data_IF_065246363295
#
_entry.id   IF_065246363295
#
_cell.length_a   1.000
_cell.length_b   1.000
_cell.length_c   1.000
_cell.angle_alpha   90.00
_cell.angle_beta   90.00
_cell.angle_gamma   90.00
#
_symmetry.space_group_name_H-M   'P 1'
#
loop_
_entity.id
_entity.type
_entity.pdbx_description
1 polymer ?
#
# COMPACT_ATOMS: atom_id res chain seq x y z
N UNK A 1 -0.07 -2.19 90.81
CA UNK A 1 -0.93 -1.31 89.40
C UNK A 1 -0.10 -0.59 88.49
N UNK A 2 0.86 -0.53 88.27
CA UNK A 2 2.26 0.09 87.57
C UNK A 2 2.42 -0.82 86.15
N UNK A 3 2.37 -2.37 86.22
CA UNK A 3 2.58 -2.87 85.17
C UNK A 3 1.92 -3.38 84.37
N UNK A 4 -0.03 -2.80 84.44
CA UNK A 4 -0.66 -3.19 83.70
C UNK A 4 -0.53 -1.60 82.73
N UNK A 5 -0.24 -0.98 83.15
CA UNK A 5 -0.42 0.51 81.99
C UNK A 5 0.41 0.47 81.27
N UNK A 6 1.55 -0.44 81.35
CA UNK A 6 3.20 -0.36 80.47
C UNK A 6 2.87 -1.59 79.24
N UNK A 7 1.45 -3.14 79.86
CA UNK A 7 1.04 -3.38 78.67
C UNK A 7 0.52 -3.02 77.53
N UNK A 8 -0.71 -2.36 78.18
CA UNK A 8 -1.89 -1.54 77.45
C UNK A 8 -0.83 -0.66 76.30
N UNK A 9 -0.12 0.26 76.70
CA UNK A 9 0.89 1.69 75.87
C UNK A 9 1.75 0.58 74.84
N UNK A 10 2.32 -0.62 74.42
CA UNK A 10 2.66 -1.76 74.23
C UNK A 10 2.07 -1.89 73.21
N UNK A 11 0.97 -2.33 73.48
CA UNK A 11 -0.67 -3.12 72.42
C UNK A 11 -1.08 -1.66 71.65
N UNK A 12 -0.98 -0.66 71.73
CA UNK A 12 -1.72 0.41 71.11
C UNK A 12 -0.30 0.86 70.12
N UNK A 13 0.63 0.88 70.70
CA UNK A 13 1.55 1.06 69.65
C UNK A 13 2.13 -0.02 68.46
N UNK A 14 1.50 -1.57 69.01
CA UNK A 14 1.06 -2.39 67.78
C UNK A 14 0.48 -2.41 67.01
N UNK A 15 -0.70 -1.87 67.73
CA UNK A 15 -1.88 -1.62 66.62
C UNK A 15 -1.77 -0.36 65.83
N UNK A 16 -1.23 0.59 65.67
CA UNK A 16 -0.61 1.33 65.02
C UNK A 16 0.29 1.53 64.08
N UNK A 17 1.20 0.28 64.38
CA UNK A 17 1.98 -0.19 63.51
C UNK A 17 1.67 -1.00 62.43
N UNK A 18 0.91 -1.97 62.89
CA UNK A 18 0.02 -2.61 61.78
C UNK A 18 -1.05 -1.76 61.40
N UNK A 19 -2.02 -0.77 61.53
CA UNK A 19 -2.84 -0.06 61.13
C UNK A 19 -1.67 1.09 60.03
N UNK A 20 -0.42 1.80 60.24
CA UNK A 20 0.54 2.02 59.29
C UNK A 20 0.38 0.96 58.15
N UNK A 21 1.37 0.13 58.23
CA UNK A 21 1.16 -1.69 57.52
C UNK A 21 0.02 -1.57 56.45
N UNK A 22 -1.06 -1.76 56.85
CA UNK A 22 -2.32 -1.72 56.01
C UNK A 22 -2.17 -0.57 55.18
N UNK A 23 -2.49 0.69 55.66
CA UNK A 23 -2.16 1.58 54.57
C UNK A 23 -0.96 1.37 53.74
N UNK A 24 0.04 1.18 53.86
CA UNK A 24 1.02 0.65 53.13
C UNK A 24 0.73 -0.44 51.95
N UNK A 25 0.48 -1.14 52.62
CA UNK A 25 -0.05 -2.16 51.94
C UNK A 25 -1.50 -1.87 50.37
N UNK A 26 -2.26 -0.79 50.74
CA UNK A 26 -3.53 -0.80 50.12
C UNK A 26 -2.52 0.22 49.25
N UNK A 27 -2.07 1.02 49.79
CA UNK A 27 -1.25 1.90 48.82
C UNK A 27 -0.16 1.63 47.45
N UNK A 28 0.21 0.79 48.19
CA UNK A 28 1.31 -0.47 47.07
C UNK A 28 0.24 -1.50 45.72
N UNK A 29 -1.11 -1.92 46.43
CA UNK A 29 -1.66 -2.39 45.30
C UNK A 29 -2.00 -1.38 44.53
N UNK A 30 -2.80 -0.45 44.81
CA UNK A 30 -2.97 0.72 43.94
C UNK A 30 -2.06 1.35 43.16
N UNK A 31 -1.03 1.05 43.43
CA UNK A 31 0.28 1.50 42.27
C UNK A 31 0.59 0.72 41.70
N UNK A 32 0.41 -0.50 41.71
CA UNK A 32 0.62 -1.78 40.93
C UNK A 32 -0.34 -2.25 39.82
N UNK A 33 -1.76 -1.46 40.30
CA UNK A 33 -3.11 -1.19 39.46
C UNK A 33 -2.89 -0.01 38.46
N UNK A 34 -2.20 0.54 39.04
CA UNK A 34 -1.73 1.98 37.50
C UNK A 34 -0.89 1.33 36.80
N UNK A 35 -0.03 1.04 37.27
CA UNK A 35 1.22 0.48 36.56
C UNK A 35 0.61 -1.00 35.32
N UNK A 36 -0.12 -1.91 36.14
CA UNK A 36 -0.37 -2.83 35.60
C UNK A 36 -1.08 -2.48 34.15
N UNK A 37 -1.99 -1.37 34.45
CA UNK A 37 -2.87 -0.86 32.97
C UNK A 37 -2.13 -0.39 32.18
N UNK A 38 -1.03 0.81 32.37
CA UNK A 38 -0.08 1.22 31.71
C UNK A 38 0.78 0.24 30.73
N UNK A 39 1.11 -0.56 31.54
CA UNK A 39 2.04 -2.03 31.06
C UNK A 39 0.69 -2.58 29.99
N UNK A 40 -0.15 -2.94 29.80
CA UNK A 40 -1.54 -3.40 29.42
C UNK A 40 -1.78 -2.75 28.08
N UNK A 41 -2.00 -1.15 28.65
CA UNK A 41 -2.38 -0.78 27.32
C UNK A 41 -1.17 -0.29 26.17
N UNK A 42 0.05 0.06 26.68
CA UNK A 42 0.98 0.10 26.05
C UNK A 42 1.37 -1.70 25.02
N UNK A 43 1.15 -2.63 25.89
CA UNK A 43 0.97 -3.80 25.23
C UNK A 43 0.35 -3.73 24.05
N UNK A 44 -0.99 -3.50 24.59
CA UNK A 44 -1.93 -3.48 23.60
C UNK A 44 -1.80 -2.88 22.00
N UNK A 45 -1.26 -1.63 22.21
CA UNK A 45 -0.75 -0.37 21.15
C UNK A 45 0.27 -1.09 20.65
N UNK A 46 1.45 -1.72 21.14
CA UNK A 46 2.26 -2.18 20.44
C UNK A 46 1.95 -3.17 19.57
N UNK A 47 0.82 -4.47 19.91
CA UNK A 47 0.64 -5.28 19.11
C UNK A 47 -0.88 -4.80 18.06
N UNK A 48 -1.53 -4.22 18.13
CA UNK A 48 -2.26 -3.52 17.27
C UNK A 48 -1.08 -2.41 16.09
N UNK A 49 -0.20 -1.88 16.30
CA UNK A 49 0.56 -1.03 15.62
C UNK A 49 1.55 -2.36 15.18
N UNK A 50 1.95 -3.24 15.51
CA UNK A 50 2.50 -4.60 15.09
C UNK A 50 1.55 -5.26 13.70
N UNK A 51 0.58 -5.39 14.22
CA UNK A 51 -1.00 -6.11 13.52
C UNK A 51 -0.61 -4.83 12.12
N UNK A 52 -1.40 -3.93 12.48
CA UNK A 52 -1.20 -3.01 11.38
C UNK A 52 -0.38 -2.54 10.10
N UNK A 53 1.13 -2.74 11.04
CA UNK A 53 2.14 -2.56 10.30
C UNK A 53 2.52 -4.02 9.30
N UNK A 54 2.31 -4.91 10.02
CA UNK A 54 2.26 -6.34 9.12
C UNK A 54 1.72 -6.71 7.96
N UNK A 55 -0.11 -5.94 7.89
CA UNK A 55 -0.80 -5.96 7.42
C UNK A 55 -0.96 -4.74 5.78
N UNK A 56 -0.02 -3.58 6.27
CA UNK A 56 0.30 -2.57 5.03
C UNK A 56 2.03 -3.16 4.62
N UNK A 57 2.56 -3.70 5.60
CA UNK A 57 3.47 -4.73 5.07
C UNK A 57 3.36 -5.69 3.82
N UNK A 58 2.41 -6.73 4.21
CA UNK A 58 1.74 -7.73 3.33
C UNK A 58 1.17 -6.92 2.07
N UNK A 59 0.48 -5.68 2.02
CA UNK A 59 -0.56 -5.63 1.24
C UNK A 59 0.47 -4.61 0.32
N UNK A 60 2.08 -4.17 0.57
CA UNK A 60 3.08 -3.60 -0.34
C UNK A 60 3.63 -4.68 -0.90
N UNK A 61 3.67 -5.93 -0.21
CA UNK A 61 4.38 -6.67 -1.16
C UNK A 61 3.90 -7.58 -1.93
N UNK A 62 2.22 -7.97 -1.64
CA UNK A 62 1.42 -8.84 -2.26
C UNK A 62 0.47 -8.04 -3.82
N UNK A 63 0.02 -6.79 -3.00
CA UNK A 63 -0.72 -5.57 -4.04
C UNK A 63 0.34 -5.52 -4.86
N UNK A 64 0.27 -5.88 -5.74
CA UNK A 64 1.03 -5.51 -7.21
C UNK A 64 0.45 -5.60 -8.58
N UNK A 65 0.54 -5.14 -9.73
CA UNK A 65 -0.13 -4.78 -10.27
C UNK A 65 1.17 -5.47 -11.21
N UNK A 66 0.75 -7.38 -12.06
CA UNK A 66 1.61 -7.56 -12.93
C UNK A 66 1.51 -7.73 -14.74
N UNK A 67 2.22 -6.83 -15.18
CA UNK A 67 2.27 -6.58 -16.76
C UNK A 67 2.50 -7.60 -17.15
N UNK A 68 1.83 -8.54 -18.24
CA UNK A 68 1.78 -9.88 -18.77
C UNK A 68 2.73 -9.15 -20.22
N UNK A 69 1.93 -8.06 -21.24
CA UNK A 69 2.56 -8.03 -22.18
C UNK A 69 1.88 -6.16 -22.51
N UNK A 70 2.74 -5.97 -23.26
CA UNK A 70 2.00 -4.41 -24.26
C UNK A 70 2.25 -4.51 -25.39
N UNK A 71 1.16 -3.74 -26.13
CA UNK A 71 0.65 -4.00 -27.58
C UNK A 71 0.81 -2.69 -28.14
N UNK A 72 0.82 -2.32 -29.19
CA UNK A 72 0.83 -0.93 -29.96
C UNK A 72 -1.20 -0.95 -30.24
N UNK A 73 -1.42 -0.13 -29.77
CA UNK A 73 -3.27 -0.22 -29.95
C UNK A 73 -3.49 0.81 -31.05
N UNK A 74 -3.15 1.89 -31.28
CA UNK A 74 -3.00 3.10 -32.34
C UNK A 74 -1.56 3.52 -32.41
N UNK A 75 -1.42 5.10 -33.34
CA UNK A 75 -0.25 5.66 -33.02
C UNK A 75 0.17 6.18 -31.99
N UNK A 76 -0.74 6.36 -30.75
CA UNK A 76 -0.39 6.80 -29.32
C UNK A 76 -0.70 6.51 -28.34
N UNK A 77 -1.64 5.31 -29.03
CA UNK A 77 -1.98 4.42 -27.27
C UNK A 77 -1.45 2.73 -27.42
N UNK A 78 -0.96 2.66 -26.41
CA UNK A 78 -0.63 1.72 -25.88
C UNK A 78 -1.93 0.57 -25.17
N UNK A 79 -2.00 -1.01 -25.82
CA UNK A 79 -2.39 -2.09 -24.85
C UNK A 79 -2.17 -2.92 -24.13
N UNK A 80 -2.26 -2.59 -22.54
CA UNK A 80 -1.51 -3.18 -21.95
C UNK A 80 -2.66 -4.71 -21.06
N UNK A 81 -2.03 -5.60 -21.39
CA UNK A 81 -2.20 -6.68 -20.69
C UNK A 81 -1.87 -6.91 -19.74
N UNK A 82 -2.70 -6.85 -18.26
CA UNK A 82 -2.19 -7.24 -16.78
C UNK A 82 -3.29 -7.88 -16.08
N UNK A 83 -2.62 -8.15 -15.07
CA UNK A 83 -3.25 -8.83 -14.06
C UNK A 83 -3.12 -8.49 -12.60
N UNK A 84 -3.88 -8.68 -11.30
CA UNK A 84 -3.02 -8.50 -9.96
C UNK A 84 -2.37 -9.22 -9.33
N UNK A 85 -1.32 -9.47 -8.56
CA UNK A 85 -0.41 -10.79 -8.36
C UNK A 85 -1.61 -11.21 -7.25
N UNK A 86 -1.11 -12.65 -7.19
CA UNK A 86 -1.40 -13.44 -6.42
C UNK A 86 -1.71 -12.80 -4.76
N UNK A 87 -2.30 -12.60 -4.33
CA UNK A 87 -2.66 -12.24 -2.86
C UNK A 87 -2.88 -10.59 -2.56
N UNK A 88 -3.23 -10.37 -3.99
CA UNK A 88 -3.58 -8.72 -3.88
C UNK A 88 -5.20 -9.20 -3.43
N UNK A 89 -6.03 -7.67 -2.79
CA UNK A 89 -6.90 -7.31 -2.86
C UNK A 89 -7.31 -6.48 -4.19
N UNK A 90 -8.81 -6.94 -4.13
CA UNK A 90 -9.45 -6.22 -5.70
C UNK A 90 -9.33 -4.61 -5.36
N UNK A 91 -8.64 -4.55 -6.25
CA UNK A 91 -8.50 -2.91 -6.34
C UNK A 91 -9.07 -2.38 -7.32
N UNK A 92 -9.85 -0.98 -7.27
CA UNK A 92 -10.56 -0.02 -8.17
C UNK A 92 -9.56 0.59 -9.33
N UNK A 93 -10.14 1.07 -10.76
CA UNK A 93 -9.61 1.36 -11.78
C UNK A 93 -8.72 2.79 -11.41
N UNK A 94 -9.49 3.51 -10.50
CA UNK A 94 -8.80 4.94 -10.19
C UNK A 94 -7.71 4.55 -9.21
N UNK A 95 -7.29 3.68 -8.25
CA UNK A 95 -6.30 3.41 -7.39
C UNK A 95 -5.02 2.44 -8.49
N UNK A 96 -5.13 2.32 -9.72
CA UNK A 96 -3.87 1.83 -10.01
C UNK A 96 -3.92 3.21 -11.06
N UNK A 97 -2.70 3.60 -11.04
CA UNK A 97 -1.78 4.59 -11.57
C UNK A 97 -1.04 4.65 -12.33
N UNK A 98 -0.68 5.11 -13.68
CA UNK A 98 0.39 4.67 -14.65
C UNK A 98 1.03 6.14 -14.72
N UNK A 99 2.67 5.95 -14.73
CA UNK A 99 3.34 7.04 -15.39
C UNK A 99 4.20 6.97 -16.53
N UNK A 100 4.29 6.75 -17.92
CA UNK A 100 5.21 6.62 -18.87
C UNK A 100 6.21 8.22 -18.48
N UNK A 101 7.37 7.79 -18.86
CA UNK A 101 8.75 8.77 -18.61
C UNK A 101 9.53 8.54 -20.61
N UNK A 102 9.94 9.10 -21.16
CA UNK A 102 10.15 8.82 -22.26
C UNK A 102 11.32 10.00 -22.40
N UNK A 103 11.96 10.08 -23.75
CA UNK A 103 12.89 11.20 -24.62
C UNK A 103 12.35 11.33 -25.88
N UNK A 104 11.23 11.95 -26.08
CA UNK A 104 10.65 12.23 -27.57
C UNK A 104 12.25 12.90 -28.66
N UNK A 105 13.01 12.94 -28.48
CA UNK A 105 14.10 13.67 -29.10
C UNK A 105 14.23 14.87 -29.09
N UNK A 106 13.10 15.40 -28.62
CA UNK A 106 12.80 17.20 -28.43
C UNK A 106 13.22 17.94 -27.30
N UNK A 107 14.58 17.05 -26.67
CA UNK A 107 15.60 17.58 -26.01
C UNK A 107 14.78 17.68 -24.34
N UNK A 108 14.25 16.90 -24.05
CA UNK A 108 13.68 16.93 -22.56
C UNK A 108 13.03 15.93 -22.31
N UNK A 109 12.43 15.38 -20.84
CA UNK A 109 12.22 14.22 -20.72
C UNK A 109 10.38 14.44 -20.91
N UNK A 110 9.99 14.01 -21.41
CA UNK A 110 8.88 14.04 -21.50
C UNK A 110 7.75 12.46 -20.29
N UNK A 111 6.65 13.54 -19.50
CA UNK A 111 5.94 12.34 -18.74
C UNK A 111 4.16 12.45 -18.96
N UNK A 112 4.11 11.18 -19.20
CA UNK A 112 2.57 11.19 -19.56
C UNK A 112 2.11 10.56 -18.05
N UNK A 113 0.72 10.87 -17.35
CA UNK A 113 0.24 10.17 -16.48
C UNK A 113 -1.04 10.45 -15.91
N UNK A 114 -1.59 9.14 -15.75
CA UNK A 114 -3.23 8.60 -15.58
C UNK A 114 -3.29 7.50 -14.23
N UNK A 115 -4.53 7.58 -14.67
CA UNK A 115 -5.34 6.45 -13.95
C UNK A 115 -5.80 5.36 -14.77
N UNK A 116 -6.22 3.93 -14.47
CA UNK A 116 -6.89 3.04 -15.09
C UNK A 116 -8.65 4.09 -15.28
N UNK A 117 -8.87 4.35 -14.57
CA UNK A 117 -10.25 4.88 -14.79
C UNK A 117 -10.59 5.95 -16.63
N UNK A 118 -9.77 6.45 -16.58
CA UNK A 118 -9.69 7.11 -18.00
C UNK A 118 -9.84 6.12 -19.71
N UNK A 119 -9.87 4.67 -19.15
CA UNK A 119 -10.02 4.08 -20.30
C UNK A 119 -11.06 2.49 -19.57
N UNK A 120 -11.65 1.98 -20.54
CA UNK A 120 -11.83 0.45 -19.86
C UNK A 120 -11.01 -0.39 -20.05
N UNK A 121 -11.50 -0.75 -18.23
CA UNK A 121 -10.87 -2.20 -18.13
C UNK A 121 -11.69 -3.83 -18.80
N UNK A 122 -11.30 -4.05 -19.76
CA UNK A 122 -11.32 -5.61 -20.62
C UNK A 122 -11.23 -6.43 -19.61
N UNK A 123 -11.95 -7.45 -19.00
CA UNK A 123 -11.55 -8.82 -18.95
C UNK A 123 -11.08 -9.68 -20.09
N UNK A 124 -10.16 -10.05 -19.21
CA UNK A 124 -10.10 -11.26 -20.67
C UNK A 124 -10.99 -12.45 -21.09
N UNK A 125 -11.95 -12.73 -20.56
CA UNK A 125 -12.88 -13.23 -20.63
C UNK A 125 -13.69 -13.00 -21.66
N UNK A 126 -14.08 -14.14 -22.70
CA UNK A 126 -14.69 -13.95 -23.62
C UNK A 126 -16.57 -13.56 -23.44
N UNK A 127 -16.75 -12.21 -23.98
CA UNK A 127 -18.09 -11.89 -23.46
C UNK A 127 -18.53 -11.11 -21.96
N UNK A 128 -17.14 -10.86 -21.39
CA UNK A 128 -17.24 -9.79 -20.05
C UNK A 128 -17.64 -8.18 -21.11
N UNK A 129 -18.36 -7.51 -19.85
CA UNK A 129 -18.55 -6.02 -20.12
C UNK A 129 -17.09 -5.17 -19.25
N UNK A 130 -17.05 -4.09 -19.37
CA UNK A 130 -15.85 -3.58 -19.19
C UNK A 130 -16.35 -3.38 -16.92
N UNK A 131 -15.12 -3.17 -16.35
CA UNK A 131 -15.14 -3.13 -14.83
C UNK A 131 -14.43 -2.19 -14.52
N UNK A 132 -15.06 -1.87 -13.21
CA UNK A 132 -14.38 -0.56 -12.75
C UNK A 132 -13.45 -0.97 -11.48
N UNK A 133 -13.19 -2.80 -11.19
CA UNK A 133 -12.75 -3.18 -10.03
C UNK A 133 -12.06 -4.64 -11.11
N UNK A 134 -10.67 -4.53 -9.88
CA UNK A 134 -10.00 -5.32 -10.93
C UNK A 134 -9.82 -6.57 -9.69
N UNK A 135 -10.30 -8.18 -10.44
CA UNK A 135 -10.27 -8.70 -9.49
C UNK A 135 -8.80 -9.81 -9.22
N UNK A 136 -8.37 -10.06 -7.91
CA UNK A 136 -7.06 -10.69 -8.07
C UNK A 136 -6.94 -12.03 -8.95
N UNK A 137 -6.16 -12.51 -9.69
CA UNK A 137 -5.78 -13.40 -10.52
C UNK A 137 -6.63 -13.84 -11.90
N UNK A 138 -7.74 -12.64 -11.99
CA UNK A 138 -8.03 -12.41 -13.49
C UNK A 138 -6.99 -11.49 -14.22
N UNK A 139 -6.96 -11.97 -15.28
CA UNK A 139 -6.04 -11.31 -16.72
C UNK A 139 -7.08 -9.81 -17.29
N UNK A 140 -6.83 -8.82 -17.13
CA UNK A 140 -7.46 -7.70 -18.06
C UNK A 140 -6.68 -7.23 -18.97
N UNK A 141 -7.40 -6.09 -19.75
CA UNK A 141 -6.63 -5.34 -20.71
C UNK A 141 -7.17 -3.94 -20.74
N UNK A 142 -6.56 -2.69 -20.66
CA UNK A 142 -6.43 -1.52 -20.94
C UNK A 142 -5.64 -1.35 -21.68
N UNK A 143 -6.41 -0.06 -22.45
CA UNK A 143 -5.54 0.67 -22.76
C UNK A 143 -4.51 2.09 -22.49
N UNK A 144 -3.50 2.67 -22.49
CA UNK A 144 -2.74 3.83 -22.02
C UNK A 144 -2.63 4.51 -23.20
N UNK A 145 -3.19 6.18 -22.68
CA UNK A 145 -2.99 7.16 -23.91
C UNK A 145 -1.26 7.44 -23.57
N UNK A 146 -0.52 7.52 -24.74
CA UNK A 146 1.00 7.89 -24.46
C UNK A 146 1.50 8.93 -25.19
N UNK A 147 0.31 10.07 -25.66
CA UNK A 147 0.43 11.49 -26.04
C UNK A 147 -0.77 12.41 -25.46
N UNK A 148 -0.22 13.41 -24.79
CA UNK A 148 -1.00 14.26 -24.32
C UNK A 148 -1.71 15.31 -24.99
N UNK A 149 -1.70 15.19 -26.26
CA UNK A 149 -1.60 15.98 -27.59
C UNK A 149 -1.28 17.84 -27.10
N UNK A 150 -0.38 17.44 -26.26
CA UNK A 150 -0.16 19.34 -25.03
C UNK A 150 1.17 19.15 -25.98
N UNK A 151 2.16 18.01 -26.42
CA UNK A 151 3.49 18.41 -26.67
C UNK A 151 4.18 17.20 -25.80
N UNK A 152 3.92 16.53 -24.89
CA UNK A 152 4.36 15.59 -24.54
C UNK A 152 4.23 14.40 -25.26
N UNK A 153 5.00 13.37 -25.90
CA UNK A 153 4.70 12.57 -26.63
C UNK A 153 5.68 11.26 -26.09
N UNK A 154 4.82 10.16 -25.71
CA UNK A 154 5.60 9.00 -25.42
C UNK A 154 4.81 7.87 -26.08
N UNK A 155 3.89 8.22 -26.96
CA UNK A 155 3.13 7.04 -28.10
C UNK A 155 3.79 6.04 -28.36
N UNK A 156 3.82 5.71 -29.23
CA UNK A 156 4.25 4.08 -29.65
C UNK A 156 5.25 4.56 -31.01
N UNK A 157 4.38 5.69 -31.79
CA UNK A 157 4.47 6.62 -32.80
C UNK A 157 6.46 7.64 -32.90
N UNK A 158 6.19 7.87 -31.57
CA UNK A 158 7.25 8.83 -31.48
C UNK A 158 8.73 7.79 -30.87
N UNK A 159 8.17 6.93 -29.60
CA UNK A 159 8.97 5.81 -29.72
C UNK A 159 9.53 5.45 -30.94
N UNK A 160 9.01 5.15 -31.60
CA UNK A 160 9.53 4.28 -33.03
C UNK A 160 10.12 5.39 -33.87
N UNK A 161 9.45 6.14 -34.08
CA UNK A 161 10.65 7.31 -34.89
C UNK A 161 11.44 7.91 -34.52
N UNK A 162 11.81 8.18 -33.35
CA UNK A 162 12.81 8.72 -32.37
C UNK A 162 13.90 7.34 -32.16
N UNK A 163 13.40 6.20 -32.15
CA UNK A 163 14.52 5.10 -31.81
C UNK A 163 14.42 5.08 -30.20
N UNK A 164 13.79 5.33 -29.48
CA UNK A 164 13.97 5.70 -28.58
C UNK A 164 13.18 5.07 -27.21
N UNK A 165 13.41 4.77 -25.90
CA UNK A 165 12.87 4.00 -24.89
C UNK A 165 12.06 5.00 -24.06
N UNK A 166 10.57 4.10 -23.73
CA UNK A 166 9.95 4.79 -22.35
C UNK A 166 9.99 4.17 -21.00
N UNK A 167 9.88 4.53 -20.06
CA UNK A 167 9.63 3.52 -18.97
C UNK A 167 8.49 3.75 -18.33
N UNK A 168 7.86 2.50 -18.17
CA UNK A 168 6.26 2.68 -17.79
C UNK A 168 6.01 2.01 -16.21
N UNK A 169 6.07 2.98 -15.54
CA UNK A 169 5.39 2.66 -13.92
C UNK A 169 3.67 2.45 -13.71
N UNK A 170 3.48 1.29 -12.55
CA UNK A 170 2.36 1.15 -12.45
C UNK A 170 2.62 0.93 -11.22
N UNK A 171 1.73 1.72 -10.61
CA UNK A 171 1.55 1.92 -8.74
C UNK A 171 0.33 1.42 -8.48
N UNK A 172 0.08 0.78 -7.26
CA UNK A 172 -1.54 0.36 -6.57
C UNK A 172 -1.58 1.30 -5.22
N UNK A 173 -2.79 2.00 -4.95
CA UNK A 173 -2.57 2.59 -3.70
C UNK A 173 -2.78 1.38 -2.55
N UNK A 174 -1.57 1.76 -1.78
CA UNK A 174 -1.79 0.32 -0.68
C UNK A 174 -1.51 -0.42 -1.18
N UNK A 175 -0.41 -0.73 -2.25
CA UNK A 175 0.23 -1.86 -3.07
C UNK A 175 1.70 -1.40 -3.23
N UNK A 176 2.03 -2.24 -4.01
CA UNK A 176 3.50 -2.23 -4.95
C UNK A 176 3.63 -1.26 -5.79
N UNK A 177 4.44 -1.11 -6.41
CA UNK A 177 5.11 -0.66 -7.88
C UNK A 177 5.73 -1.35 -8.97
N UNK A 178 4.86 -1.53 -9.80
CA UNK A 178 6.13 -2.60 -10.89
C UNK A 178 6.38 -1.27 -12.04
N UNK A 179 7.27 -1.65 -12.65
CA UNK A 179 7.95 -1.17 -13.72
C UNK A 179 8.18 -1.61 -14.77
N UNK A 180 8.05 -1.13 -16.11
CA UNK A 180 8.12 -1.94 -17.56
C UNK A 180 9.00 -0.89 -18.14
N UNK A 181 10.10 -1.46 -19.56
CA UNK A 181 10.67 -0.91 -20.41
C UNK A 181 10.16 -1.23 -21.79
N UNK A 182 9.61 0.16 -21.87
CA UNK A 182 9.03 0.10 -23.22
C UNK A 182 9.94 0.36 -24.74
N UNK A 183 9.83 -0.47 -25.72
CA UNK A 183 10.91 -0.21 -26.62
C UNK A 183 9.90 -0.31 -28.09
N UNK A 184 9.38 0.46 -28.61
CA UNK A 184 8.35 -0.29 -30.07
C UNK A 184 9.90 -0.34 -31.57
N UNK A 185 9.48 -1.33 -31.84
CA UNK A 185 10.19 -2.16 -32.62
C UNK A 185 9.76 -2.17 -34.36
N UNK A 186 8.07 -1.25 -33.65
CA UNK A 186 6.84 -1.84 -35.09
C UNK A 186 5.94 -0.85 -34.49
N UNK A 187 5.27 -0.13 -35.00
CA UNK A 187 4.72 0.88 -34.92
C UNK A 187 2.86 0.89 -35.26
N UNK A 188 3.07 -0.50 -35.99
CA UNK A 188 1.39 -0.74 -36.51
C UNK A 188 0.76 -1.70 -35.71
N UNK A 189 -0.50 -1.21 -35.57
CA UNK A 189 -1.32 -1.83 -34.33
C UNK A 189 -1.56 -3.16 -34.40
N UNK A 190 -1.22 -3.69 -33.00
CA UNK A 190 -1.26 -5.49 -32.57
C UNK A 190 0.35 -5.40 -32.71
N UNK A 191 1.40 -4.55 -33.05
CA UNK A 191 2.64 -4.99 -32.72
C UNK A 191 3.40 -5.26 -30.87
N UNK A 192 4.18 -5.92 -31.04
CA UNK A 192 4.42 -6.18 -29.33
C UNK A 192 5.49 -5.07 -29.29
N UNK A 193 5.76 -4.09 -28.16
CA UNK A 193 6.00 -4.21 -27.24
C UNK A 193 7.52 -4.35 -26.27
N UNK A 194 8.58 -4.49 -26.23
CA UNK A 194 9.76 -5.30 -25.97
C UNK A 194 10.12 -4.52 -24.96
#
# INVERSE_FOLDING_TARGET
MKNTQVKNMKNDNLAAIGIGAMIVFIALILVAAVAAAVIIQTAEKLQQNAQSTGDDTTDEMSGKVQVLNVFVSDADDFEVYFRLAAGSDDTEDVDILFQIFCDDGGGGMDRISGDFSDSNIDPLSDGANPVTRVESGVGYRTTIEGDDGAGADCGPNALFTNNVKATLYLHVVGGGTTYDVLKVNDDSPGAVVV
#
